data_IF_439853081229
#
_entry.id   IF_439853081229
#
_cell.length_a   1.000
_cell.length_b   1.000
_cell.length_c   1.000
_cell.angle_alpha   90.00
_cell.angle_beta   90.00
_cell.angle_gamma   90.00
#
_symmetry.space_group_name_H-M   'P 1'
#
loop_
_entity.id
_entity.type
_entity.pdbx_description
1 polymer ?
#
# COMPACT_ATOMS: atom_id res chain seq x y z
N UNK A 1 7.57 31.78 -0.09
CA UNK A 1 9.12 30.94 0.32
C UNK A 1 8.41 30.53 -0.94
N UNK A 2 9.83 29.61 -1.34
CA UNK A 2 9.40 28.38 -2.23
C UNK A 2 10.05 26.97 -1.70
N UNK A 3 9.79 26.10 -1.91
CA UNK A 3 10.48 24.54 -1.92
C UNK A 3 10.53 24.01 -2.62
N UNK A 4 11.90 23.16 -3.04
CA UNK A 4 12.04 22.69 -4.34
C UNK A 4 11.82 21.26 -4.03
N UNK A 5 11.32 20.46 -4.85
CA UNK A 5 10.73 18.84 -4.91
C UNK A 5 12.12 17.66 -5.28
N UNK A 6 12.42 16.70 -4.48
CA UNK A 6 13.57 16.18 -3.97
C UNK A 6 13.02 15.25 -5.83
N UNK A 7 12.45 14.72 -5.92
CA UNK A 7 11.85 13.54 -7.57
C UNK A 7 11.79 14.42 -8.40
N UNK A 8 11.34 15.74 -8.74
CA UNK A 8 11.36 16.33 -10.24
C UNK A 8 11.74 17.68 -9.87
N UNK A 9 12.84 18.09 -9.22
CA UNK A 9 13.51 19.05 -9.03
C UNK A 9 13.00 20.45 -9.60
N UNK A 10 11.50 20.60 -9.49
CA UNK A 10 10.73 21.36 -9.60
C UNK A 10 10.43 22.83 -8.49
N UNK A 11 9.98 23.28 -8.43
CA UNK A 11 10.10 24.66 -7.26
C UNK A 11 8.75 24.91 -7.48
N UNK A 12 7.92 25.08 -6.12
CA UNK A 12 7.11 24.85 -5.98
C UNK A 12 6.98 26.74 -4.62
N UNK A 13 5.46 27.34 -4.79
CA UNK A 13 5.29 28.33 -3.90
C UNK A 13 4.97 27.47 -2.62
N UNK A 14 4.99 27.62 -1.61
CA UNK A 14 4.99 26.61 -0.25
C UNK A 14 3.01 26.64 -0.13
N UNK A 15 2.61 28.06 -0.29
CA UNK A 15 0.95 27.66 -0.08
C UNK A 15 0.40 27.61 -1.40
N UNK A 16 1.15 27.24 -2.55
CA UNK A 16 0.31 26.46 -3.52
C UNK A 16 0.31 25.13 -3.23
N UNK A 17 1.06 24.52 -2.71
CA UNK A 17 1.56 22.71 -1.95
C UNK A 17 0.68 22.73 -0.72
N UNK A 18 0.49 23.52 -0.03
CA UNK A 18 0.11 23.02 1.33
C UNK A 18 1.06 23.42 2.84
N UNK A 19 2.21 24.04 2.42
CA UNK A 19 2.86 23.65 3.34
C UNK A 19 3.46 25.20 3.94
N UNK A 20 3.67 25.59 5.39
CA UNK A 20 4.32 26.92 5.77
C UNK A 20 5.83 26.69 5.90
N UNK A 21 6.57 27.75 5.66
CA UNK A 21 7.73 28.08 5.86
C UNK A 21 8.17 27.36 7.23
N UNK A 22 7.43 27.38 8.56
CA UNK A 22 7.86 27.12 10.02
C UNK A 22 8.19 25.33 9.99
N UNK A 23 6.89 24.91 8.49
CA UNK A 23 6.91 23.18 8.74
C UNK A 23 8.27 23.18 7.53
N UNK A 24 8.88 23.47 6.52
CA UNK A 24 9.59 22.98 5.35
C UNK A 24 10.76 23.16 6.27
N UNK A 25 11.28 23.91 7.84
CA UNK A 25 12.43 24.14 8.34
C UNK A 25 12.92 22.26 9.27
N UNK A 26 11.70 21.81 8.82
CA UNK A 26 11.86 20.87 9.61
C UNK A 26 11.70 19.14 8.80
N UNK A 27 11.46 20.06 7.46
CA UNK A 27 11.67 18.63 5.88
C UNK A 27 12.94 18.30 5.74
N UNK A 28 13.26 17.43 5.82
CA UNK A 28 14.62 16.73 5.56
C UNK A 28 14.72 16.36 3.98
N UNK A 29 13.66 15.99 3.29
CA UNK A 29 13.20 15.67 2.02
C UNK A 29 11.82 16.04 1.61
N UNK A 30 11.55 16.97 0.51
CA UNK A 30 9.85 17.37 0.43
C UNK A 30 9.73 16.75 -1.32
N UNK A 31 8.89 15.72 -1.16
CA UNK A 31 7.96 15.65 -2.30
C UNK A 31 6.77 15.83 -2.30
N UNK A 32 6.66 16.88 -3.57
CA UNK A 32 5.48 17.78 -4.18
C UNK A 32 4.15 16.59 -4.54
N UNK A 33 3.04 16.99 -4.60
CA UNK A 33 1.84 16.32 -4.50
C UNK A 33 1.16 15.31 -5.93
N UNK A 34 2.11 15.92 -6.55
CA UNK A 34 2.16 15.11 -7.69
C UNK A 34 3.09 14.20 -8.09
N UNK A 35 4.42 14.48 -7.42
CA UNK A 35 5.28 13.02 -7.29
C UNK A 35 4.87 12.45 -6.05
N UNK A 36 4.20 12.56 -5.26
CA UNK A 36 3.49 11.40 -4.00
C UNK A 36 2.78 10.86 -4.50
N UNK A 37 1.75 11.62 -4.89
CA UNK A 37 0.39 10.81 -5.76
C UNK A 37 0.91 9.55 -7.07
N UNK A 38 1.76 10.12 -7.46
CA UNK A 38 2.56 8.83 -8.55
C UNK A 38 3.39 7.77 -7.94
N UNK A 39 4.25 8.08 -6.38
CA UNK A 39 4.90 7.17 -5.51
C UNK A 39 3.55 6.03 -4.82
N UNK A 40 2.78 6.73 -4.35
CA UNK A 40 1.45 5.90 -3.73
C UNK A 40 0.83 5.05 -4.96
N UNK A 41 0.74 5.44 -5.74
CA UNK A 41 0.13 4.90 -7.01
C UNK A 41 1.27 3.62 -7.34
N UNK A 42 2.18 3.90 -7.48
CA UNK A 42 3.26 3.12 -7.89
C UNK A 42 3.72 1.69 -6.64
N UNK A 43 3.51 2.05 -5.82
CA UNK A 43 3.47 1.20 -4.23
C UNK A 43 2.88 -0.46 -4.60
N UNK A 44 1.70 0.01 -5.50
CA UNK A 44 1.49 -1.56 -5.68
C UNK A 44 1.95 -2.62 -7.11
N UNK A 45 2.99 -1.50 -8.03
CA UNK A 45 3.24 -2.15 -9.37
C UNK A 45 4.92 -2.21 -9.10
N UNK A 46 5.68 -1.61 -8.10
CA UNK A 46 7.15 -1.79 -8.03
C UNK A 46 7.35 -3.28 -7.88
N UNK A 47 8.18 -3.79 -8.27
CA UNK A 47 8.57 -4.85 -7.41
C UNK A 47 8.75 -5.25 -6.44
N UNK A 48 8.04 -6.42 -5.55
CA UNK A 48 8.48 -6.93 -4.41
C UNK A 48 9.70 -7.23 -4.15
N UNK A 49 10.24 -6.48 -2.82
CA UNK A 49 11.86 -6.72 -2.30
C UNK A 49 11.15 -7.87 -1.32
N UNK A 50 12.96 -8.39 -1.07
CA UNK A 50 12.82 -8.96 -0.14
C UNK A 50 12.07 -8.52 1.42
N UNK A 51 12.18 -7.68 2.07
CA UNK A 51 11.30 -7.22 3.02
C UNK A 51 10.09 -7.35 2.60
N UNK A 52 9.44 -7.03 1.48
CA UNK A 52 7.97 -6.98 1.60
C UNK A 52 7.41 -7.97 1.58
N UNK A 53 8.30 -9.06 1.08
CA UNK A 53 7.97 -10.38 1.23
C UNK A 53 7.76 -10.97 3.03
N UNK A 54 8.81 -10.34 3.49
CA UNK A 54 8.61 -10.40 5.17
C UNK A 54 7.37 -10.14 5.71
N UNK A 55 7.00 -8.83 4.82
CA UNK A 55 5.98 -7.73 5.76
C UNK A 55 4.75 -8.96 5.36
N UNK A 56 4.40 -8.94 3.71
CA UNK A 56 4.03 -9.95 3.43
C UNK A 56 3.14 -11.16 4.13
N UNK A 57 4.39 -11.86 4.75
CA UNK A 57 4.42 -13.21 5.89
C UNK A 57 3.28 -13.19 7.08
N UNK A 58 3.87 -11.80 8.01
CA UNK A 58 3.46 -10.60 9.06
C UNK A 58 1.91 -10.61 8.52
N UNK A 59 1.20 -10.03 7.51
CA UNK A 59 0.22 -9.76 7.26
C UNK A 59 -0.88 -10.97 7.22
N UNK A 60 -0.28 -11.72 6.70
CA UNK A 60 -0.39 -13.31 6.82
C UNK A 60 -1.16 -13.61 7.60
N UNK A 61 0.33 -13.78 8.76
CA UNK A 61 0.08 -14.54 10.35
C UNK A 61 -1.58 -13.54 10.70
N UNK A 62 -1.46 -12.15 10.60
CA UNK A 62 -2.35 -11.68 11.84
C UNK A 62 -3.46 -11.65 11.04
N UNK A 63 -3.95 -12.01 9.72
CA UNK A 63 -5.11 -12.51 9.34
C UNK A 63 -5.87 -13.50 9.92
N UNK A 64 -4.74 -14.82 9.08
CA UNK A 64 -4.48 -16.21 9.71
C UNK A 64 -5.25 -16.46 11.62
N UNK A 65 -4.49 -15.73 12.06
CA UNK A 65 -5.26 -15.41 13.68
C UNK A 65 -5.84 -14.91 13.93
N UNK A 66 -6.70 -14.11 13.21
CA UNK A 66 -8.03 -13.15 13.12
C UNK A 66 -9.05 -13.76 13.58
N UNK A 67 -10.29 -13.51 14.27
CA UNK A 67 -11.62 -14.73 15.23
C UNK A 67 -12.42 -14.58 13.77
N UNK A 68 -12.11 -13.72 12.73
CA UNK A 68 -13.53 -13.57 12.09
C UNK A 68 -12.52 -14.28 10.46
N UNK A 69 -11.23 -15.17 10.36
CA UNK A 69 -10.65 -15.29 9.62
C UNK A 69 -11.35 -16.94 9.21
N UNK A 70 -12.15 -17.49 10.13
CA UNK A 70 -12.19 -19.17 9.93
C UNK A 70 -12.51 -19.46 8.67
N UNK A 71 -13.41 -18.86 8.07
CA UNK A 71 -13.87 -19.32 6.51
C UNK A 71 -12.79 -19.18 5.87
N UNK A 72 -11.55 -18.57 6.20
CA UNK A 72 -10.85 -18.36 4.70
C UNK A 72 -9.19 -18.72 5.40
N UNK A 73 -9.35 -19.56 6.18
CA UNK A 73 -8.11 -20.83 6.57
C UNK A 73 -7.71 -21.72 5.82
N UNK A 74 -8.86 -22.62 5.08
CA UNK A 74 -8.60 -23.30 4.58
C UNK A 74 -9.45 -23.43 3.26
N UNK A 75 -9.05 -24.04 1.85
CA UNK A 75 -9.76 -24.24 0.97
C UNK A 75 -11.08 -24.57 1.38
N UNK A 76 -12.35 -24.42 0.79
CA UNK A 76 -13.79 -24.97 0.93
C UNK A 76 -13.69 -26.46 0.83
N UNK A 77 -13.96 -27.29 1.38
CA UNK A 77 -14.46 -28.76 1.14
C UNK A 77 -15.56 -29.32 0.57
N UNK A 78 -15.80 -29.82 -0.79
CA UNK A 78 -16.23 -30.45 -1.78
C UNK A 78 -17.35 -30.97 -1.00
N UNK A 79 -17.23 -32.00 0.35
CA UNK A 79 -18.34 -32.60 1.07
C UNK A 79 -19.08 -31.71 1.43
N UNK A 80 -18.63 -30.79 2.13
CA UNK A 80 -19.71 -29.75 3.15
C UNK A 80 -20.27 -28.47 2.09
N UNK A 81 -19.84 -28.11 0.84
CA UNK A 81 -20.39 -27.58 0.07
C UNK A 81 -20.37 -28.20 -1.55
N UNK A 82 -21.08 -28.74 -2.45
CA UNK A 82 -20.87 -29.52 -2.99
C UNK A 82 -21.24 -29.26 -4.33
N UNK A 83 -21.84 -27.91 -4.37
CA UNK A 83 -22.14 -27.10 -5.99
C UNK A 83 -20.99 -25.97 -5.47
N UNK A 84 -20.12 -25.49 -4.79
CA UNK A 84 -19.04 -24.88 -3.94
C UNK A 84 -18.32 -24.39 -5.72
N UNK A 85 -17.28 -25.43 -6.11
CA UNK A 85 -16.54 -25.18 -7.40
C UNK A 85 -17.73 -25.68 -8.77
N UNK A 86 -18.75 -26.33 -8.56
CA UNK A 86 -19.36 -26.00 -9.34
C UNK A 86 -19.37 -24.54 -10.15
N UNK A 87 -19.84 -23.19 -9.28
CA UNK A 87 -19.43 -21.60 -9.23
C UNK A 87 -18.40 -21.69 -9.36
N UNK A 88 -17.37 -21.92 -8.28
CA UNK A 88 -16.51 -20.60 -8.05
C UNK A 88 -15.43 -21.80 -8.84
N UNK A 89 -14.63 -20.81 -9.92
CA UNK A 89 -13.44 -21.62 -10.80
C UNK A 89 -12.19 -21.04 -10.20
N UNK A 90 -11.85 -20.00 -9.78
CA UNK A 90 -10.76 -19.85 -9.24
C UNK A 90 -10.60 -19.90 -7.53
N UNK A 91 -10.82 -20.67 -7.15
CA UNK A 91 -10.82 -20.32 -5.04
C UNK A 91 -9.41 -20.07 -5.15
N UNK A 92 -9.63 -19.09 -4.10
CA UNK A 92 -7.98 -18.56 -3.50
C UNK A 92 -7.63 -19.31 -2.62
#
# INVERSE_FOLDING_TARGET
FYIGCDRCQNWFHGRCVGILQSEADYIDEYVCPQCQSTEDAMTVLSPLTDKDYEGLKRVLRSLQSHKMAWPFQEPVDPVDAPDYYGVIKEPM
#
